data_IF_283726529288
#
_entry.id   IF_283726529288
#
_cell.length_a   1.000
_cell.length_b   1.000
_cell.length_c   1.000
_cell.angle_alpha   90.00
_cell.angle_beta   90.00
_cell.angle_gamma   90.00
#
_symmetry.space_group_name_H-M   'P 1'
#
loop_
_entity.id
_entity.type
_entity.pdbx_description
1 polymer ?
#
# COMPACT_ATOMS: atom_id res chain seq x y z
N UNK A 1 6.08 12.70 1.77
CA UNK A 1 4.51 12.36 2.40
C UNK A 1 4.13 11.13 2.87
N UNK A 2 3.81 9.99 2.21
CA UNK A 2 4.04 8.38 2.24
C UNK A 2 4.22 7.86 3.25
N UNK A 3 5.76 8.39 3.76
CA UNK A 3 6.02 7.51 4.78
C UNK A 3 5.93 8.35 5.73
N UNK A 4 6.04 10.09 6.13
CA UNK A 4 5.53 10.09 7.30
C UNK A 4 3.91 9.62 8.07
N UNK A 5 2.75 9.61 6.53
CA UNK A 5 2.02 8.97 6.93
C UNK A 5 1.32 7.62 7.52
N UNK A 6 2.54 6.35 6.55
CA UNK A 6 3.23 5.48 7.08
C UNK A 6 3.21 5.60 8.80
N UNK A 7 4.56 6.06 9.04
CA UNK A 7 5.00 6.27 10.65
C UNK A 7 4.07 6.17 11.39
N UNK A 8 3.00 7.67 10.87
CA UNK A 8 1.97 8.23 12.11
C UNK A 8 1.13 6.99 12.32
N UNK A 9 1.00 5.98 11.61
CA UNK A 9 -0.32 4.78 11.10
C UNK A 9 0.34 3.67 12.31
N UNK A 10 1.82 3.69 11.90
CA UNK A 10 2.29 2.62 12.95
C UNK A 10 2.46 2.83 14.39
N UNK A 11 2.98 4.28 14.62
CA UNK A 11 3.22 4.94 15.81
C UNK A 11 1.50 4.81 16.64
N UNK A 12 0.51 5.34 15.84
CA UNK A 12 -0.97 5.23 16.49
C UNK A 12 -1.32 3.81 17.20
N UNK A 13 -0.64 2.63 16.83
CA UNK A 13 -1.06 1.55 17.74
C UNK A 13 0.38 1.20 18.89
N UNK A 14 0.69 1.64 18.50
CA UNK A 14 1.94 0.82 19.77
C UNK A 14 1.76 1.28 21.09
N UNK A 15 0.91 1.96 21.85
CA UNK A 15 -0.14 2.24 22.92
C UNK A 15 -0.87 1.09 22.85
N UNK A 16 -1.50 -0.03 22.04
CA UNK A 16 -2.33 -0.76 22.01
C UNK A 16 -2.34 -1.96 22.79
N UNK A 17 -3.40 -2.60 23.26
CA UNK A 17 -3.00 -3.83 23.93
C UNK A 17 -4.20 -4.93 22.95
N UNK A 18 -3.60 -6.03 22.26
CA UNK A 18 -4.11 -7.23 21.84
C UNK A 18 -4.23 -8.65 22.60
N UNK A 19 -5.60 -9.23 21.90
CA UNK A 19 -5.71 -10.31 22.71
C UNK A 19 -4.40 -11.66 22.45
N UNK A 20 -4.01 -12.17 23.08
CA UNK A 20 -3.07 -13.09 22.80
C UNK A 20 -3.29 -14.55 23.86
N UNK A 21 -4.90 -14.77 23.64
CA UNK A 21 -5.69 -15.84 23.51
C UNK A 21 -5.33 -16.28 24.78
N UNK A 22 -4.69 -17.70 25.29
CA UNK A 22 -4.45 -18.14 26.84
C UNK A 22 -3.59 -17.36 27.76
N UNK A 23 -2.56 -16.12 27.05
CA UNK A 23 -2.12 -15.18 27.72
C UNK A 23 -2.78 -14.28 28.32
N UNK A 24 -4.18 -13.80 27.66
CA UNK A 24 -4.84 -12.91 27.76
C UNK A 24 -4.41 -11.29 27.11
N UNK A 25 -4.92 -10.19 27.35
CA UNK A 25 -4.33 -8.83 27.30
C UNK A 25 -3.56 -8.63 27.44
N UNK A 26 -3.15 -7.98 26.36
CA UNK A 26 -1.48 -7.73 26.71
C UNK A 26 -0.60 -6.45 25.68
N UNK A 27 0.37 -5.72 25.90
CA UNK A 27 0.96 -5.07 24.58
C UNK A 27 1.01 -5.59 23.33
N UNK A 28 1.28 -5.52 21.88
CA UNK A 28 1.10 -5.91 20.82
C UNK A 28 2.77 -6.48 21.25
N UNK A 29 3.42 -7.47 20.98
CA UNK A 29 4.46 -8.30 20.95
C UNK A 29 4.66 -8.95 19.63
N UNK A 30 6.07 -7.91 19.30
CA UNK A 30 6.35 -8.68 17.82
C UNK A 30 6.85 -6.92 16.80
N UNK A 31 6.22 -7.01 15.32
CA UNK A 31 6.70 -6.03 14.64
C UNK A 31 5.35 -5.19 14.62
N UNK A 32 5.52 -4.08 14.20
CA UNK A 32 4.36 -3.16 13.40
C UNK A 32 4.88 -2.43 12.70
N UNK A 33 3.68 -2.89 11.17
CA UNK A 33 4.09 -2.04 10.00
C UNK A 33 3.24 -1.07 9.49
N UNK A 34 3.56 0.46 9.33
CA UNK A 34 2.83 1.15 8.83
C UNK A 34 2.72 1.35 7.53
N UNK A 35 1.64 1.30 6.65
CA UNK A 35 1.51 1.77 5.23
C UNK A 35 1.01 2.32 4.62
N UNK A 36 1.09 3.76 3.45
CA UNK A 36 0.33 4.75 3.26
C UNK A 36 0.71 4.66 1.90
N UNK A 37 0.04 5.03 0.70
CA UNK A 37 0.23 5.06 -0.59
C UNK A 37 -0.23 6.27 -1.29
N UNK A 38 0.42 6.71 -2.09
CA UNK A 38 -0.25 8.13 -2.75
C UNK A 38 0.04 7.53 -4.72
N UNK A 39 -0.49 8.20 -5.52
CA UNK A 39 -0.64 8.07 -6.89
C UNK A 39 -0.36 9.60 -6.99
N UNK A 40 1.32 9.61 -8.49
CA UNK A 40 1.06 11.13 -9.22
C UNK A 40 0.99 10.72 -10.61
N UNK A 41 0.73 11.49 -10.70
CA UNK A 41 0.19 11.89 -12.72
C UNK A 41 0.88 13.49 -12.56
N UNK A 42 1.77 13.61 -13.93
CA UNK A 42 2.06 15.27 -13.50
C UNK A 42 2.42 15.96 -12.53
N UNK A 43 3.04 15.15 -11.96
CA UNK A 43 3.68 15.90 -10.57
C UNK A 43 2.13 16.56 -9.73
N UNK A 44 1.40 15.52 -10.04
CA UNK A 44 0.06 16.34 -8.80
C UNK A 44 -0.38 15.13 -8.10
N UNK A 45 -0.42 14.59 -6.85
CA UNK A 45 -1.06 13.93 -5.90
C UNK A 45 -2.05 13.44 -5.82
N UNK A 46 -2.46 12.21 -6.45
CA UNK A 46 -4.26 11.63 -5.86
C UNK A 46 -4.11 10.97 -5.08
N UNK A 47 -5.28 10.78 -4.04
CA UNK A 47 -5.20 10.66 -2.91
C UNK A 47 -6.76 9.32 -3.77
N UNK A 48 -7.10 9.10 -2.19
CA UNK A 48 -8.82 8.13 -2.61
C UNK A 48 -9.39 9.31 -3.17
N UNK A 49 -10.33 8.88 -4.29
CA UNK A 49 -11.50 9.81 -4.70
C UNK A 49 -12.68 9.88 -4.06
N UNK A 50 -13.19 9.20 -3.57
CA UNK A 50 -14.54 8.77 -2.39
C UNK A 50 -15.84 9.09 -3.11
N UNK A 51 -15.66 9.63 -3.97
CA UNK A 51 -16.67 9.72 -5.21
C UNK A 51 -16.84 9.48 -6.17
N UNK A 52 -17.93 8.84 -6.96
CA UNK A 52 -17.59 8.27 -8.41
C UNK A 52 -17.62 9.48 -9.38
N UNK A 53 -18.05 10.65 -9.53
CA UNK A 53 -17.72 11.55 -10.44
C UNK A 53 -16.46 12.33 -10.41
N UNK A 54 -15.50 11.72 -9.22
CA UNK A 54 -14.52 12.11 -9.14
C UNK A 54 -13.61 11.03 -9.46
N UNK A 55 -13.52 9.77 -9.19
CA UNK A 55 -13.00 8.45 -9.63
C UNK A 55 -12.84 8.98 -11.29
N UNK A 56 -14.50 8.84 -11.69
CA UNK A 56 -14.44 9.00 -13.37
C UNK A 56 -13.75 10.15 -13.91
N UNK A 57 -13.42 11.20 -13.31
CA UNK A 57 -13.13 12.29 -14.35
C UNK A 57 -11.47 11.92 -13.97
N UNK A 58 -11.01 11.43 -13.33
CA UNK A 58 -9.22 10.69 -12.70
C UNK A 58 -9.16 9.78 -14.00
N UNK A 59 -10.05 8.52 -13.67
CA UNK A 59 -9.81 7.53 -15.13
C UNK A 59 -10.09 8.57 -16.53
N UNK A 60 -10.86 9.12 -17.01
CA UNK A 60 -10.45 10.18 -18.19
C UNK A 60 -9.31 10.54 -18.19
N UNK A 61 -8.23 11.53 -16.88
CA UNK A 61 -7.10 11.88 -17.42
C UNK A 61 -5.74 10.66 -17.49
N UNK A 62 -6.48 9.72 -16.65
CA UNK A 62 -5.23 8.56 -16.47
C UNK A 62 -4.97 7.65 -17.59
N UNK A 63 -6.15 7.51 -18.44
CA UNK A 63 -6.43 6.45 -19.88
C UNK A 63 -5.44 7.22 -20.60
N UNK A 64 -4.21 6.08 -21.18
CA UNK A 64 -3.32 6.20 -21.95
C UNK A 64 -2.48 6.90 -21.85
N UNK A 65 -1.99 6.92 -20.17
CA UNK A 65 -0.82 7.61 -19.54
C UNK A 65 -0.46 6.79 -18.41
N UNK A 66 1.10 7.38 -18.14
CA UNK A 66 1.59 6.93 -16.96
C UNK A 66 1.88 7.53 -15.94
N UNK A 67 1.77 7.39 -14.71
CA UNK A 67 2.08 7.94 -13.50
C UNK A 67 2.71 7.07 -12.51
N UNK A 68 3.21 7.51 -11.51
CA UNK A 68 3.52 6.73 -10.55
C UNK A 68 3.35 6.68 -9.23
N UNK A 69 3.40 5.26 -8.56
CA UNK A 69 2.43 5.21 -7.58
C UNK A 69 3.76 4.85 -6.11
N UNK A 70 3.56 5.49 -5.35
CA UNK A 70 4.37 5.37 -4.48
C UNK A 70 4.21 5.27 -2.86
N UNK A 71 5.10 3.69 -2.25
CA UNK A 71 3.89 3.19 -1.11
C UNK A 71 5.21 3.64 -0.15
N UNK A 72 4.88 4.21 1.17
CA UNK A 72 5.57 4.06 2.44
C UNK A 72 5.50 3.05 3.30
N UNK A 73 6.43 3.16 3.69
CA UNK A 73 6.51 1.73 4.84
C UNK A 73 7.34 1.97 6.23
N UNK A 74 7.03 1.86 7.32
CA UNK A 74 7.14 1.79 8.31
C UNK A 74 7.32 1.06 9.49
N UNK A 75 8.54 0.54 9.95
CA UNK A 75 8.51 -0.71 10.79
C UNK A 75 9.38 -0.29 12.37
N UNK A 76 8.44 -1.03 12.98
CA UNK A 76 8.36 -0.54 14.59
C UNK A 76 9.41 -1.95 14.89
N UNK A 77 10.37 -2.29 15.39
CA UNK A 77 10.53 -3.09 16.60
C UNK A 77 9.81 -3.25 18.16
N UNK A 78 8.93 -4.02 18.00
CA UNK A 78 8.33 -4.02 19.32
C UNK A 78 8.60 -5.13 20.14
N UNK A 79 9.16 -6.10 19.56
CA UNK A 79 9.32 -7.38 20.52
C UNK A 79 9.64 -7.05 21.94
N UNK A 80 8.70 -7.65 23.21
CA UNK A 80 8.73 -7.64 24.50
C UNK A 80 7.71 -6.78 24.70
N UNK A 81 7.28 -6.12 24.12
CA UNK A 81 5.95 -5.34 24.44
C UNK A 81 6.13 -3.99 24.59
N UNK A 82 7.34 -3.69 23.94
CA UNK A 82 7.76 -2.11 23.91
C UNK A 82 8.58 -1.88 22.54
N UNK A 83 8.66 -0.45 22.20
CA UNK A 83 9.39 0.10 20.91
C UNK A 83 10.51 -0.04 21.02
N UNK A 84 11.82 -0.82 20.39
CA UNK A 84 13.51 -1.26 20.47
C UNK A 84 13.79 -0.21 19.16
N UNK A 85 12.95 -0.25 18.42
CA UNK A 85 13.60 0.57 17.31
C UNK A 85 12.66 0.85 16.09
N UNK A 86 12.93 1.37 15.36
CA UNK A 86 12.06 1.90 14.16
C UNK A 86 12.73 1.97 12.73
N UNK A 87 12.38 2.17 11.85
CA UNK A 87 12.84 2.31 10.32
C UNK A 87 12.01 2.46 9.07
N UNK A 88 12.00 3.29 7.96
CA UNK A 88 11.03 2.58 7.15
C UNK A 88 11.48 3.13 5.47
N UNK A 89 10.94 3.12 4.69
CA UNK A 89 11.29 3.46 3.45
C UNK A 89 9.97 3.50 2.22
N UNK A 90 10.50 4.17 1.14
CA UNK A 90 10.03 4.33 0.11
C UNK A 90 9.46 3.07 -0.95
N UNK A 91 9.04 2.80 -1.27
CA UNK A 91 8.69 2.34 -3.10
C UNK A 91 8.04 2.64 -3.76
N UNK A 92 8.34 2.80 -5.18
CA UNK A 92 7.93 3.59 -6.39
C UNK A 92 7.53 2.67 -7.18
N UNK A 93 6.44 2.97 -8.19
CA UNK A 93 6.51 1.87 -9.00
C UNK A 93 5.85 2.64 -10.61
N UNK A 94 6.09 2.39 -11.35
CA UNK A 94 5.23 3.59 -12.50
C UNK A 94 4.06 2.47 -12.70
N UNK A 95 3.06 3.08 -13.20
CA UNK A 95 1.78 2.15 -13.34
C UNK A 95 1.39 2.99 -15.20
N UNK A 96 0.81 2.02 -16.03
CA UNK A 96 0.47 2.57 -17.31
C UNK A 96 -0.76 2.59 -17.83
N UNK A 97 -1.47 3.05 -18.07
CA UNK A 97 -3.17 2.49 -18.18
C UNK A 97 -3.16 2.25 -19.57
N UNK A 98 -3.89 1.01 -20.22
CA UNK A 98 -4.34 1.39 -21.50
C UNK A 98 -4.63 2.64 -22.15
N UNK A 99 -5.25 2.69 -23.49
CA UNK A 99 -5.16 3.73 -24.23
C UNK A 99 -6.69 3.63 -24.79
N UNK A 100 -6.92 2.36 -25.06
CA UNK A 100 -8.47 2.00 -25.57
C UNK A 100 -9.31 2.02 -24.78
N UNK A 101 -9.55 1.80 -23.63
CA UNK A 101 -10.45 2.08 -22.84
C UNK A 101 -11.72 2.69 -23.13
N UNK A 102 -12.64 2.48 -23.21
CA UNK A 102 -13.98 3.10 -23.73
C UNK A 102 -14.10 4.00 -22.65
N UNK A 103 -15.60 4.99 -22.49
CA UNK A 103 -15.84 5.38 -21.55
C UNK A 103 -17.22 5.01 -20.81
N UNK A 104 -17.49 3.87 -21.21
CA UNK A 104 -18.68 2.72 -21.05
C UNK A 104 -18.07 1.78 -20.01
N UNK A 105 -16.58 1.37 -20.08
CA UNK A 105 -15.80 0.72 -19.76
C UNK A 105 -15.15 1.14 -18.36
N UNK A 106 -15.63 2.78 -18.51
CA UNK A 106 -14.68 3.62 -17.26
C UNK A 106 -16.03 3.94 -16.27
N UNK A 107 -17.01 3.96 -16.91
CA UNK A 107 -18.53 3.97 -15.82
C UNK A 107 -18.84 2.75 -15.08
N UNK A 108 -18.98 1.26 -16.18
CA UNK A 108 -19.09 0.53 -15.41
C UNK A 108 -17.93 0.29 -14.51
N UNK A 109 -16.75 0.19 -14.05
CA UNK A 109 -15.68 0.37 -13.38
C UNK A 109 -15.93 1.12 -12.14
N UNK A 110 -16.18 2.13 -12.45
CA UNK A 110 -16.80 3.21 -11.31
C UNK A 110 -17.91 3.22 -10.61
N UNK A 111 -18.63 2.62 -11.16
CA UNK A 111 -20.25 1.61 -10.45
C UNK A 111 -19.87 0.23 -9.70
N UNK A 112 -18.74 -0.03 -9.69
CA UNK A 112 -18.40 -0.82 -8.71
C UNK A 112 -18.38 -0.54 -7.65
N UNK A 113 -17.88 0.65 -7.61
CA UNK A 113 -17.76 1.22 -6.04
C UNK A 113 -15.46 1.02 -5.90
N UNK A 114 -15.15 -0.05 -6.46
CA UNK A 114 -13.52 -0.63 -6.09
C UNK A 114 -12.74 0.45 -6.49
N UNK A 115 -12.79 1.86 -7.71
CA UNK A 115 -11.82 2.82 -7.60
C UNK A 115 -11.68 3.74 -6.23
N UNK A 116 -13.17 3.65 -5.63
CA UNK A 116 -13.41 5.08 -4.76
C UNK A 116 -12.80 4.94 -3.69
N UNK A 117 -11.86 3.66 -2.64
CA UNK A 117 -11.08 3.59 -1.50
C UNK A 117 -10.24 3.25 -1.72
N UNK A 118 -9.21 3.41 -3.42
CA UNK A 118 -8.01 3.23 -3.50
C UNK A 118 -7.03 4.55 -3.68
N UNK A 119 -5.99 5.26 -3.81
CA UNK A 119 -4.94 5.61 -4.29
C UNK A 119 -4.92 5.83 -5.50
N UNK A 120 -5.20 6.98 -6.30
CA UNK A 120 -4.93 6.89 -8.19
C UNK A 120 -6.49 6.51 -8.63
N UNK A 121 -7.29 5.64 -7.83
CA UNK A 121 -8.65 5.64 -8.17
C UNK A 121 -8.21 4.12 -9.25
N UNK A 122 -7.51 2.71 -9.12
CA UNK A 122 -7.13 2.16 -9.93
C UNK A 122 -6.89 0.71 -8.79
N UNK A 123 -6.94 -0.23 -9.38
CA UNK A 123 -6.09 -1.88 -8.48
C UNK A 123 -5.45 -2.49 -9.47
N UNK A 124 -4.19 -3.16 -9.54
CA UNK A 124 -3.76 -4.19 -10.64
C UNK A 124 -4.30 -5.58 -9.96
N UNK A 125 -4.58 -5.85 -9.29
CA UNK A 125 -5.01 -7.34 -8.51
C UNK A 125 -6.53 -7.67 -8.24
N UNK A 126 -7.45 -6.89 -8.58
CA UNK A 126 -8.99 -6.75 -8.99
C UNK A 126 -9.27 -6.15 -10.12
N UNK A 127 -10.81 -6.31 -10.42
CA UNK A 127 -11.38 -5.61 -11.43
C UNK A 127 -10.98 -4.38 -12.19
N UNK A 128 -10.37 -3.64 -11.24
CA UNK A 128 -9.48 -2.59 -12.80
C UNK A 128 -7.56 -3.51 -13.40
N UNK A 129 -7.53 -4.17 -13.18
CA UNK A 129 -6.46 -5.09 -14.06
C UNK A 129 -6.33 -5.16 -15.24
N UNK A 130 -7.61 -5.10 -16.25
CA UNK A 130 -7.66 -5.44 -17.25
C UNK A 130 -7.51 -3.92 -18.24
N UNK A 131 -7.48 -2.87 -17.24
CA UNK A 131 -7.12 -1.53 -17.61
C UNK A 131 -5.76 -1.35 -17.20
N UNK A 132 -4.58 -1.96 -17.41
CA UNK A 132 -3.56 -1.52 -16.62
C UNK A 132 -2.57 -2.59 -17.84
N UNK A 133 -2.03 -1.76 -18.61
CA UNK A 133 -1.14 -2.13 -19.53
C UNK A 133 0.12 -2.37 -19.22
N UNK A 134 0.76 -1.69 -18.19
CA UNK A 134 2.35 -2.33 -18.09
C UNK A 134 2.47 -1.73 -16.09
N UNK A 135 3.46 -2.41 -15.47
CA UNK A 135 3.37 -2.09 -14.07
C UNK A 135 5.00 -2.40 -14.21
N UNK A 136 5.83 -0.94 -14.13
CA UNK A 136 7.44 -1.14 -13.81
C UNK A 136 7.57 -0.49 -12.55
N UNK A 137 8.86 -1.68 -11.53
CA UNK A 137 8.96 -1.49 -10.34
C UNK A 137 8.25 -2.95 -9.63
N UNK A 138 8.15 -2.17 -8.47
CA UNK A 138 6.98 -3.46 -7.45
C UNK A 138 6.14 -3.44 -7.66
N UNK A 139 4.90 -4.56 -8.06
CA UNK A 139 4.02 -4.69 -8.50
C UNK A 139 3.17 -5.10 -6.90
N UNK A 140 3.58 -5.39 -5.80
CA UNK A 140 3.14 -5.66 -4.53
C UNK A 140 2.91 -4.05 -4.11
N UNK A 141 4.06 -2.84 -4.40
CA UNK A 141 4.02 -2.37 -3.71
C UNK A 141 2.94 -1.23 -4.14
N UNK A 142 2.35 -1.97 -5.55
CA UNK A 142 0.74 -0.99 -6.04
C UNK A 142 -0.08 -1.81 -5.62
N UNK A 143 -0.22 -3.03 -5.14
CA UNK A 143 -1.13 -3.44 -4.42
C UNK A 143 -1.51 -2.45 -2.14
N UNK A 144 0.17 -2.03 -1.85
CA UNK A 144 -0.21 -1.34 -1.16
C UNK A 144 0.98 -2.23 -0.07
N UNK A 145 1.36 -2.86 -0.14
CA UNK A 145 2.68 -3.59 0.55
C UNK A 145 4.01 -4.07 -0.34
N UNK A 146 5.04 -3.42 -0.30
CA UNK A 146 6.05 -3.24 -1.02
C UNK A 146 7.12 -5.24 -0.11
N UNK A 147 6.31 -5.97 -0.67
CA UNK A 147 7.26 -7.30 0.21
C UNK A 147 8.89 -7.47 -0.13
N UNK A 148 9.68 -6.80 -1.20
CA UNK A 148 10.63 -6.96 -1.23
C UNK A 148 11.52 -5.90 0.17
N UNK A 149 10.92 -4.53 0.04
CA UNK A 149 11.01 -3.38 0.89
C UNK A 149 11.09 -3.96 2.35
N UNK A 150 9.79 -4.35 2.87
CA UNK A 150 9.46 -5.36 4.20
C UNK A 150 10.96 -6.27 4.39
N UNK A 151 11.61 -6.80 3.62
CA UNK A 151 11.98 -8.27 3.87
C UNK A 151 13.68 -6.99 3.82
N UNK A 152 13.98 -5.95 3.38
CA UNK A 152 15.35 -5.52 3.66
C UNK A 152 14.92 -4.72 4.96
N UNK A 153 13.90 -4.13 5.82
CA UNK A 153 13.78 -3.00 6.84
C UNK A 153 13.81 -4.16 7.93
N UNK A 154 13.25 -5.44 7.81
CA UNK A 154 13.46 -6.48 8.46
C UNK A 154 14.82 -6.92 8.78
N UNK A 155 15.75 -6.98 7.60
CA UNK A 155 17.34 -7.06 8.05
C UNK A 155 17.76 -5.98 9.02
N UNK A 156 17.20 -5.05 9.13
CA UNK A 156 18.11 -4.06 9.68
C UNK A 156 17.66 -4.57 11.19
N UNK A 157 16.95 -5.38 11.55
CA UNK A 157 16.46 -5.87 12.72
C UNK A 157 17.07 -7.33 13.01
N UNK A 158 17.95 -7.82 12.17
CA UNK A 158 18.36 -8.88 12.26
C UNK A 158 17.29 -10.25 11.77
N UNK A 159 16.36 -10.08 10.89
CA UNK A 159 15.01 -11.21 10.85
C UNK A 159 15.17 -10.97 9.46
N UNK A 160 15.97 -12.27 9.46
CA UNK A 160 15.52 -13.05 8.06
C UNK A 160 13.93 -13.63 7.53
N UNK A 161 13.99 -13.13 6.44
CA UNK A 161 12.76 -13.71 5.57
C UNK A 161 12.42 -15.04 5.65
N UNK A 162 13.38 -16.19 5.53
CA UNK A 162 12.79 -17.50 5.84
C UNK A 162 12.17 -17.96 7.38
N UNK A 163 12.33 -16.63 8.40
CA UNK A 163 12.38 -17.40 9.57
C UNK A 163 10.99 -16.86 10.08
N UNK A 164 10.01 -15.81 8.90
CA UNK A 164 8.91 -16.16 8.88
C UNK A 164 7.70 -17.02 8.15
N UNK A 165 8.28 -17.96 7.83
CA UNK A 165 7.46 -19.61 6.96
C UNK A 165 6.85 -20.51 8.03
N UNK A 166 5.43 -20.04 7.76
CA UNK A 166 4.76 -21.32 8.86
C UNK A 166 5.09 -22.66 8.61
N UNK A 167 6.57 -23.25 7.87
CA UNK A 167 7.28 -24.36 7.28
C UNK A 167 8.27 -24.81 7.96
N UNK A 168 8.36 -25.67 8.66
CA UNK A 168 9.90 -26.66 9.25
C UNK A 168 10.46 -26.50 7.58
N UNK A 169 11.80 -25.50 8.00
CA UNK A 169 12.75 -25.62 6.86
C UNK A 169 14.07 -27.54 7.35
#
# INVERSE_FOLDING_TARGET
MVLLLARLKAEAVTGRTVDHGEAGDGPIDGFILGGDSAFELDGIVYGKPHLPEVARKRWLLQRGREGTLHSGHWLIDHRGGRPAGATGGVSSSTVRFADDISDEEIDSYVATGEPLEVAGAFTIDSLGAPFIAEVRGDPHAVVGLSVALLRRLLLEFDVRWPSLWNRPL
#
